data_IF_589381212417
#
_entry.id   IF_589381212417
#
_cell.length_a   1.000
_cell.length_b   1.000
_cell.length_c   1.000
_cell.angle_alpha   90.00
_cell.angle_beta   90.00
_cell.angle_gamma   90.00
#
_symmetry.space_group_name_H-M   'P 1'
#
loop_
_entity.id
_entity.type
_entity.pdbx_description
1 polymer ?
#
# COMPACT_ATOMS: atom_id res chain seq x y z
N UNK A 1 -1.36 -16.98 9.52
CA UNK A 1 -1.51 -15.80 10.73
C UNK A 1 -0.82 -15.62 11.97
N UNK A 2 0.07 -14.81 12.43
CA UNK A 2 0.37 -14.80 13.39
C UNK A 2 -0.35 -14.87 14.61
N UNK A 3 -0.14 -15.46 15.50
CA UNK A 3 -0.29 -15.12 16.73
C UNK A 3 -0.32 -14.29 17.22
N UNK A 4 -0.98 -14.32 18.87
CA UNK A 4 -0.92 -13.00 19.64
C UNK A 4 0.22 -13.12 20.45
N UNK A 5 1.08 -12.58 20.47
CA UNK A 5 1.91 -11.92 21.19
C UNK A 5 3.51 -12.39 20.10
N UNK A 6 3.33 -13.04 19.26
CA UNK A 6 4.32 -13.23 18.33
C UNK A 6 5.16 -12.32 17.76
N UNK A 7 6.14 -12.24 17.73
CA UNK A 7 7.02 -11.00 17.56
C UNK A 7 7.14 -11.44 15.87
N UNK A 8 7.00 -9.81 15.36
CA UNK A 8 7.41 -9.85 14.17
C UNK A 8 8.98 -9.22 13.90
N UNK A 9 9.53 -10.10 13.36
CA UNK A 9 11.33 -9.38 13.06
C UNK A 9 11.24 -8.41 11.51
N UNK A 10 11.98 -7.61 11.70
CA UNK A 10 12.18 -6.23 10.02
C UNK A 10 12.35 -7.26 9.33
N UNK A 11 13.07 -8.29 8.87
CA UNK A 11 13.39 -9.15 7.97
C UNK A 11 11.83 -10.34 7.63
N UNK A 12 11.41 -10.65 8.18
CA UNK A 12 9.77 -11.03 7.98
C UNK A 12 8.43 -10.30 7.27
N UNK A 13 9.04 -8.92 6.84
CA UNK A 13 8.35 -7.88 6.11
C UNK A 13 9.09 -7.46 4.91
N UNK A 14 8.51 -7.05 4.11
CA UNK A 14 8.69 -6.87 2.57
C UNK A 14 8.57 -5.47 2.56
N UNK A 15 9.42 -4.88 1.95
CA UNK A 15 9.49 -3.08 0.59
C UNK A 15 8.95 -3.59 0.50
N UNK A 16 8.08 -2.84 -0.05
CA UNK A 16 6.71 -3.42 -1.53
C UNK A 16 7.14 -1.60 -1.93
N UNK A 17 6.43 -1.76 -3.64
CA UNK A 17 5.87 -0.48 -4.23
C UNK A 17 4.09 -1.04 -4.43
N UNK A 18 3.28 -0.41 -3.88
CA UNK A 18 2.18 -0.11 -4.49
C UNK A 18 1.23 0.54 -5.50
N UNK A 19 0.99 0.25 -6.82
CA UNK A 19 0.55 0.60 -7.58
C UNK A 19 -0.86 0.80 -7.40
N UNK A 20 -2.12 1.94 -7.22
CA UNK A 20 -3.16 1.43 -6.63
C UNK A 20 -4.41 2.31 -7.24
N UNK A 21 -5.75 2.27 -7.58
CA UNK A 21 -6.22 3.29 -7.90
C UNK A 21 -7.50 4.35 -6.76
N UNK A 22 -7.35 5.15 -6.77
CA UNK A 22 -7.91 6.09 -5.09
C UNK A 22 -9.23 6.66 -5.58
N UNK A 23 -10.06 6.76 -4.49
CA UNK A 23 -11.26 7.29 -4.76
C UNK A 23 -10.93 8.60 -4.51
N UNK A 24 -12.41 9.97 -5.62
CA UNK A 24 -11.76 11.08 -5.11
C UNK A 24 -12.85 11.79 -5.03
N UNK A 25 -13.14 12.52 -3.96
CA UNK A 25 -14.14 13.59 -4.30
C UNK A 25 -14.02 15.27 -4.88
N UNK A 26 -14.92 15.70 -5.62
CA UNK A 26 -14.65 17.13 -6.16
C UNK A 26 -15.02 18.01 -5.44
N UNK A 27 -14.61 18.88 -4.48
CA UNK A 27 -15.22 19.57 -4.02
C UNK A 27 -15.27 20.94 -4.71
N UNK A 28 -15.85 20.96 -5.84
CA UNK A 28 -16.10 22.19 -6.75
C UNK A 28 -18.07 21.78 -6.55
N UNK A 29 -18.70 22.67 -5.91
CA UNK A 29 -20.33 23.08 -5.91
C UNK A 29 -20.70 22.75 -7.03
N UNK A 30 -20.56 22.91 -8.43
CA UNK A 30 -21.46 22.57 -9.72
C UNK A 30 -20.56 22.16 -10.63
N UNK A 31 -20.76 21.07 -11.72
CA UNK A 31 -20.01 20.81 -12.84
C UNK A 31 -21.14 20.24 -13.32
N UNK A 32 -20.99 20.54 -14.25
CA UNK A 32 -21.62 19.38 -15.80
C UNK A 32 -21.71 18.40 -15.56
N UNK A 33 -22.65 17.67 -16.07
CA UNK A 33 -22.79 16.32 -15.58
C UNK A 33 -21.92 15.62 -16.91
N UNK A 34 -21.69 15.89 -18.07
CA UNK A 34 -20.69 15.29 -18.99
C UNK A 34 -19.20 15.38 -18.34
N UNK A 35 -19.05 16.79 -17.92
CA UNK A 35 -17.38 16.87 -16.99
C UNK A 35 -17.29 15.59 -15.34
N UNK A 36 -18.89 15.42 -15.37
CA UNK A 36 -18.42 14.56 -14.11
C UNK A 36 -18.26 13.37 -14.58
N UNK A 37 -18.81 12.79 -15.75
CA UNK A 37 -18.91 11.42 -16.33
C UNK A 37 -17.23 10.90 -16.96
N UNK A 38 -16.64 12.40 -17.20
CA UNK A 38 -15.40 11.55 -17.60
C UNK A 38 -14.23 11.84 -15.94
N UNK A 39 -14.72 11.88 -15.09
CA UNK A 39 -13.45 11.88 -13.82
C UNK A 39 -13.02 10.12 -14.18
N UNK A 40 -11.98 10.34 -13.62
CA UNK A 40 -11.55 8.67 -13.56
C UNK A 40 -10.44 8.55 -12.06
N UNK A 41 -10.68 7.87 -11.47
CA UNK A 41 -9.87 7.33 -10.41
C UNK A 41 -8.57 7.67 -10.10
N UNK A 42 -7.99 8.19 -9.31
CA UNK A 42 -6.88 8.57 -9.29
C UNK A 42 -5.31 7.70 -8.90
N UNK A 43 -4.79 7.47 -10.09
CA UNK A 43 -3.45 6.70 -9.81
C UNK A 43 -2.73 7.06 -8.22
N UNK A 44 -2.02 6.08 -7.80
CA UNK A 44 -1.50 6.85 -6.70
C UNK A 44 -0.34 5.26 -6.36
N UNK A 45 0.84 5.93 -6.19
CA UNK A 45 1.96 5.12 -5.42
C UNK A 45 2.44 5.27 -4.14
N UNK A 46 2.67 3.98 -3.20
CA UNK A 46 3.08 3.91 -1.99
C UNK A 46 4.24 3.10 -2.00
N UNK A 47 5.24 3.36 -0.85
CA UNK A 47 5.94 2.68 -1.31
C UNK A 47 6.31 2.79 0.80
N UNK A 48 6.12 1.27 1.18
CA UNK A 48 6.19 0.91 2.18
C UNK A 48 6.67 -1.12 2.65
N UNK A 49 6.90 -1.65 4.20
CA UNK A 49 6.59 -2.56 4.43
C UNK A 49 5.02 -3.40 4.58
N UNK A 50 5.13 -4.06 3.27
CA UNK A 50 3.62 -5.19 3.58
C UNK A 50 3.68 -5.91 5.08
N UNK A 51 2.74 -5.56 5.58
CA UNK A 51 1.81 -5.79 7.06
C UNK A 51 1.34 -6.89 6.86
N UNK A 52 0.62 -6.42 5.98
CA UNK A 52 -0.61 -7.42 5.84
C UNK A 52 -1.75 -7.46 4.47
N UNK A 53 -2.20 -8.25 3.81
CA UNK A 53 -2.60 -8.16 2.39
C UNK A 53 -3.67 -9.30 2.68
N UNK A 54 -4.95 -9.33 2.14
CA UNK A 54 -5.66 -10.17 2.35
C UNK A 54 -7.07 -9.64 1.34
N UNK A 55 -7.92 -10.59 1.43
CA UNK A 55 -9.15 -9.91 0.03
C UNK A 55 -9.50 -8.90 0.44
N UNK A 56 -9.59 -8.41 1.37
CA UNK A 56 -10.15 -6.69 1.90
C UNK A 56 -9.15 -6.00 1.95
N UNK A 57 -8.54 -5.88 2.65
CA UNK A 57 -7.26 -4.59 2.73
C UNK A 57 -5.40 -5.16 2.40
N UNK A 58 -5.13 -3.84 1.88
CA UNK A 58 -3.38 -4.34 1.77
C UNK A 58 -2.64 -3.11 2.78
N UNK A 59 -2.15 -3.42 3.83
CA UNK A 59 -1.62 -2.85 4.61
C UNK A 59 -0.24 -2.57 4.52
N UNK A 60 0.15 -1.22 4.11
CA UNK A 60 1.65 -0.65 4.38
C UNK A 60 1.71 0.07 5.61
N UNK A 61 3.18 -0.33 6.10
CA UNK A 61 3.72 0.50 7.08
C UNK A 61 4.82 1.17 6.60
N UNK A 62 5.10 2.61 6.94
CA UNK A 62 6.73 3.30 6.60
C UNK A 62 7.51 3.23 7.68
N UNK A 63 7.14 3.03 8.85
CA UNK A 63 8.10 2.84 10.14
C UNK A 63 8.18 1.29 10.98
N UNK A 64 8.88 1.40 11.65
CA UNK A 64 8.91 -0.24 12.07
C UNK A 64 9.39 -0.17 13.55
N UNK A 65 9.08 -0.51 14.67
CA UNK A 65 9.50 -0.71 15.98
C UNK A 65 9.37 -1.56 16.31
N UNK A 66 10.71 -2.67 16.23
CA UNK A 66 10.79 -3.98 16.51
C UNK A 66 10.43 -4.35 17.94
N UNK A 67 11.10 -3.73 18.19
CA UNK A 67 11.14 -3.66 20.38
C UNK A 67 9.67 -3.47 20.81
N UNK A 68 9.31 -2.69 20.57
CA UNK A 68 8.02 -2.27 21.06
C UNK A 68 6.61 -3.11 20.13
N UNK A 69 6.80 -4.11 18.58
CA UNK A 69 6.44 -4.27 17.56
C UNK A 69 5.03 -2.76 17.29
N UNK A 70 5.42 -1.84 17.29
CA UNK A 70 4.49 -0.58 16.69
C UNK A 70 5.12 -0.34 15.26
N UNK A 71 4.01 0.12 14.45
CA UNK A 71 4.49 0.46 13.28
C UNK A 71 3.86 1.88 13.20
N UNK A 72 4.11 2.57 12.58
CA UNK A 72 3.64 4.26 11.95
C UNK A 72 3.73 4.53 10.29
N UNK A 73 2.96 5.75 10.00
CA UNK A 73 2.44 5.98 8.86
C UNK A 73 1.80 4.81 8.15
N UNK A 74 1.10 4.06 8.52
CA UNK A 74 0.04 3.35 8.02
C UNK A 74 -1.03 3.60 6.71
N UNK A 75 -0.63 3.16 5.50
CA UNK A 75 -1.56 2.97 5.11
C UNK A 75 -2.67 2.13 4.43
N UNK A 76 -3.83 2.25 3.99
CA UNK A 76 -4.65 1.22 4.40
C UNK A 76 -5.17 1.20 2.92
N UNK A 77 -5.19 0.25 2.06
CA UNK A 77 -5.63 0.46 0.47
C UNK A 77 -6.85 -1.07 0.61
N UNK A 78 -7.51 -0.61 0.17
CA UNK A 78 -8.70 -1.58 -0.20
C UNK A 78 -8.17 -2.63 -1.09
N UNK A 79 -7.85 -3.64 -0.72
CA UNK A 79 -7.28 -4.86 -2.05
C UNK A 79 -7.45 -4.56 -3.66
N UNK A 80 -9.05 -4.57 -3.60
CA UNK A 80 -9.68 -4.56 -5.12
C UNK A 80 -8.92 -2.88 -5.72
N UNK A 81 -8.78 -1.92 -4.99
CA UNK A 81 -7.83 -0.90 -6.06
C UNK A 81 -6.81 -1.13 -6.21
N UNK A 82 -5.68 -2.44 -5.48
CA UNK A 82 -4.13 -2.68 -6.22
C UNK A 82 -4.36 -2.97 -7.53
N UNK A 83 -3.78 -2.18 -8.03
CA UNK A 83 -2.84 -2.62 -9.17
C UNK A 83 -2.12 -3.55 -9.25
N UNK A 84 -1.01 -3.17 -9.32
CA UNK A 84 0.68 -4.03 -8.89
C UNK A 84 1.47 -3.77 -7.98
N UNK A 85 1.78 -4.94 -7.35
CA UNK A 85 2.73 -4.55 -6.13
C UNK A 85 3.79 -5.08 -6.55
N UNK A 86 4.98 -4.55 -6.17
CA UNK A 86 6.61 -4.59 -6.85
C UNK A 86 7.55 -4.90 -5.69
N UNK A 87 8.29 -5.96 -6.00
CA UNK A 87 9.22 -6.27 -4.62
C UNK A 87 10.28 -4.12 -4.64
N UNK A 88 10.49 -3.82 -3.80
CA UNK A 88 11.72 -2.87 -3.83
C UNK A 88 12.64 -3.47 -3.40
N UNK A 89 14.19 -2.73 -3.86
CA UNK A 89 15.30 -3.19 -3.40
C UNK A 89 15.79 -4.86 -3.66
N UNK A 90 15.13 -5.10 -4.33
CA UNK A 90 15.46 -6.62 -4.55
C UNK A 90 16.22 -6.79 -5.57
N UNK A 91 17.62 -7.06 -5.43
CA UNK A 91 18.48 -7.13 -6.83
C UNK A 91 17.79 -8.37 -7.48
N UNK A 92 17.78 -8.13 -8.99
CA UNK A 92 18.23 -9.11 -10.14
C UNK A 92 19.53 -9.93 -9.61
N UNK A 93 19.42 -10.82 -9.52
CA UNK A 93 20.58 -11.32 -9.30
C UNK A 93 21.56 -11.40 -10.36
N UNK A 94 21.48 -10.93 -10.84
CA UNK A 94 22.51 -10.62 -11.77
C UNK A 94 22.62 -10.12 -11.59
N UNK A 95 22.70 -9.61 -10.89
CA UNK A 95 22.96 -9.06 -10.61
C UNK A 95 23.68 -9.04 -10.94
N UNK A 96 23.90 -9.13 -11.21
CA UNK A 96 24.29 -8.59 -10.95
C UNK A 96 24.67 -8.36 -10.81
N UNK A 97 24.73 -8.46 -11.12
CA UNK A 97 24.81 -8.07 -11.15
C UNK A 97 25.10 -8.51 -11.17
#
# INVERSE_FOLDING_TARGET
>A
MNEIGQKISKKDLNLVQVDWLDAMSDDNTWQELDELRKQKLRPVTCVGWLLTQNSDVTILISSFDEDSQCGGGGTVIPTNCVQKITKVGEKNDDTNN
#
